data_IF_968907116591
#
_entry.id   IF_968907116591
#
_cell.length_a   1.000
_cell.length_b   1.000
_cell.length_c   1.000
_cell.angle_alpha   90.00
_cell.angle_beta   90.00
_cell.angle_gamma   90.00
#
_symmetry.space_group_name_H-M   'P 1'
#
loop_
_entity.id
_entity.type
_entity.pdbx_description
1 polymer ?
#
# COMPACT_ATOMS: atom_id res chain seq x y z
N UNK A 1 -2.93 26.55 15.06
CA UNK A 1 -3.47 25.17 15.73
C UNK A 1 -4.40 24.96 14.71
N UNK A 2 -5.16 25.07 14.02
CA UNK A 2 -5.95 24.18 12.77
C UNK A 2 -5.11 23.38 11.90
N UNK A 3 -4.20 23.76 11.62
CA UNK A 3 -2.92 23.25 10.24
C UNK A 3 -2.38 22.14 11.28
N UNK A 4 -2.34 21.98 12.48
CA UNK A 4 -1.57 21.02 12.84
C UNK A 4 -2.31 20.15 12.92
N UNK A 5 -3.59 20.14 13.70
CA UNK A 5 -4.83 19.30 13.64
C UNK A 5 -5.23 18.51 12.32
N UNK A 6 -4.76 19.32 11.39
CA UNK A 6 -5.00 18.67 9.89
C UNK A 6 -4.14 18.21 9.52
N UNK A 7 -2.71 18.17 9.76
CA UNK A 7 -1.08 17.50 9.27
C UNK A 7 -1.47 16.32 10.51
N UNK A 8 -2.05 16.09 11.46
CA UNK A 8 -1.74 14.54 12.40
C UNK A 8 -3.03 14.33 12.15
N UNK A 9 -4.43 14.73 11.73
CA UNK A 9 -5.27 13.76 11.02
C UNK A 9 -4.89 13.61 9.50
N UNK A 10 -4.21 13.92 9.13
CA UNK A 10 -3.41 13.34 7.64
C UNK A 10 -2.46 12.51 8.03
N UNK A 11 -2.30 11.94 8.93
CA UNK A 11 -1.17 11.12 9.25
C UNK A 11 -1.70 10.05 10.10
N UNK A 12 -2.79 10.18 10.54
CA UNK A 12 -3.83 9.18 10.63
C UNK A 12 -4.53 8.25 9.73
N UNK A 13 -5.26 9.29 8.74
CA UNK A 13 -5.91 8.93 7.44
C UNK A 13 -5.32 7.83 6.90
N UNK A 14 -4.00 7.76 6.98
CA UNK A 14 -3.27 6.34 6.24
C UNK A 14 -2.89 5.28 7.18
N UNK A 15 -3.27 5.54 7.99
CA UNK A 15 -3.32 3.81 9.16
C UNK A 15 -4.83 4.06 9.17
N UNK A 16 -4.96 2.23 8.65
CA UNK A 16 -6.31 1.62 8.39
C UNK A 16 -7.65 1.80 9.87
N UNK A 17 -6.88 1.46 11.10
CA UNK A 17 -7.59 1.49 12.43
C UNK A 17 -7.71 3.03 12.69
N UNK A 18 -6.72 4.04 12.40
CA UNK A 18 -7.41 5.67 12.46
C UNK A 18 -7.88 6.09 11.62
N UNK A 19 -8.22 5.59 10.63
CA UNK A 19 -8.86 6.72 9.48
C UNK A 19 -9.57 6.94 9.65
N UNK A 20 -10.80 5.90 10.07
CA UNK A 20 -12.31 6.60 10.73
C UNK A 20 -12.62 7.99 11.70
N UNK A 21 -11.34 8.11 12.58
CA UNK A 21 -10.93 9.32 12.96
C UNK A 21 -10.77 10.61 12.50
N UNK A 22 -9.98 10.35 11.61
CA UNK A 22 -9.14 10.87 10.66
C UNK A 22 -10.27 11.64 10.03
N UNK A 23 -10.86 10.88 9.19
CA UNK A 23 -12.00 11.45 8.24
C UNK A 23 -13.73 12.11 9.24
N UNK A 24 -13.64 11.41 10.29
CA UNK A 24 -14.52 12.20 10.95
C UNK A 24 -13.82 14.04 11.53
N UNK A 25 -12.87 14.18 11.33
CA UNK A 25 -11.86 15.00 11.83
C UNK A 25 -11.96 16.18 10.82
N UNK A 26 -12.25 15.39 9.54
CA UNK A 26 -12.11 16.00 8.34
C UNK A 26 -13.97 16.60 7.85
N UNK A 27 -14.69 15.96 7.71
CA UNK A 27 -15.77 16.30 7.82
C UNK A 27 -16.41 17.05 8.37
N UNK A 28 -15.92 17.58 10.00
CA UNK A 28 -16.28 18.30 11.19
C UNK A 28 -15.98 19.98 10.79
N UNK A 29 -14.22 19.94 10.38
CA UNK A 29 -13.23 21.31 10.18
C UNK A 29 -13.94 22.04 9.13
N UNK A 30 -13.67 23.18 9.30
CA UNK A 30 -13.86 23.94 8.41
C UNK A 30 -12.80 24.88 8.17
N UNK A 31 -11.98 24.83 7.65
CA UNK A 31 -10.25 25.61 7.45
C UNK A 31 -10.25 26.53 6.35
N UNK A 32 -9.99 27.54 6.81
CA UNK A 32 -9.93 29.25 6.44
C UNK A 32 -9.80 28.83 4.37
N UNK A 33 -8.82 28.32 4.09
CA UNK A 33 -8.13 27.52 3.22
C UNK A 33 -7.77 26.02 2.86
N UNK A 34 -8.95 25.65 1.97
CA UNK A 34 -9.27 24.52 1.88
C UNK A 34 -8.16 23.91 0.96
N UNK A 35 -7.57 24.74 -0.25
CA UNK A 35 -6.50 24.31 -0.66
C UNK A 35 -4.99 23.86 0.08
N UNK A 36 -5.16 25.26 1.31
CA UNK A 36 -3.64 24.66 2.29
C UNK A 36 -4.35 23.66 3.00
N UNK A 37 -4.88 23.32 3.93
CA UNK A 37 -5.43 22.32 4.33
C UNK A 37 -5.49 20.63 3.53
N UNK A 38 -5.51 20.79 2.46
CA UNK A 38 -5.58 19.53 1.84
C UNK A 38 -3.75 19.34 1.56
N UNK A 39 -3.35 20.19 1.18
CA UNK A 39 -2.04 20.55 1.00
C UNK A 39 -1.08 19.40 2.11
N UNK A 40 -1.43 20.17 3.55
CA UNK A 40 -0.98 20.25 4.72
C UNK A 40 -1.53 18.65 5.15
N UNK A 41 -2.54 18.04 5.10
CA UNK A 41 -3.49 16.92 5.52
C UNK A 41 -3.06 15.81 4.52
N UNK A 42 -2.30 16.17 2.99
CA UNK A 42 -2.12 15.18 2.30
C UNK A 42 -0.52 15.14 2.88
N UNK A 43 -0.06 16.17 2.93
CA UNK A 43 1.62 15.35 3.78
C UNK A 43 1.63 15.00 4.77
N UNK A 44 0.53 14.96 5.71
CA UNK A 44 0.90 14.58 7.21
C UNK A 44 0.62 12.67 6.42
N UNK A 45 -0.40 12.37 5.54
CA UNK A 45 -0.68 11.00 5.13
C UNK A 45 0.62 10.54 4.72
N UNK A 46 1.41 11.43 3.70
CA UNK A 46 2.00 10.81 2.99
C UNK A 46 3.73 10.93 3.69
N UNK A 47 3.78 11.25 5.17
CA UNK A 47 4.55 10.95 5.56
C UNK A 47 4.40 9.70 6.65
N UNK A 48 3.04 9.50 7.00
CA UNK A 48 2.65 8.00 7.36
C UNK A 48 2.80 6.57 6.28
N UNK A 49 2.22 6.96 5.22
CA UNK A 49 2.68 5.74 4.20
C UNK A 49 4.02 5.48 4.17
N UNK A 50 5.04 6.37 3.55
CA UNK A 50 6.40 6.02 3.65
C UNK A 50 6.91 5.36 5.06
N UNK A 51 6.14 5.89 6.18
CA UNK A 51 6.63 5.38 7.43
C UNK A 51 6.47 4.08 7.32
N UNK A 52 4.54 3.47 6.94
CA UNK A 52 4.05 2.27 6.80
C UNK A 52 4.86 1.53 5.94
N UNK A 53 5.46 2.01 4.58
CA UNK A 53 6.25 1.23 3.84
C UNK A 53 7.69 0.65 4.51
N UNK A 54 8.50 1.85 5.01
CA UNK A 54 9.65 1.68 4.91
C UNK A 54 9.70 0.73 6.17
N UNK A 55 8.28 0.59 7.49
CA UNK A 55 8.34 -0.45 8.17
C UNK A 55 8.46 -1.88 7.95
N UNK A 56 7.36 -2.06 6.43
CA UNK A 56 6.72 -3.11 6.52
C UNK A 56 8.25 -3.71 5.55
N UNK A 57 9.20 -2.68 4.32
CA UNK A 57 10.17 -2.92 4.39
C UNK A 57 11.35 -3.43 4.93
N UNK A 58 11.23 -2.98 5.93
CA UNK A 58 12.48 -3.50 7.02
C UNK A 58 12.03 -4.83 7.83
N UNK A 59 10.44 -4.70 8.25
CA UNK A 59 10.41 -5.97 8.76
C UNK A 59 10.39 -7.07 8.07
N UNK A 60 10.42 -7.27 6.71
CA UNK A 60 10.36 -8.42 5.79
C UNK A 60 11.66 -8.46 5.27
N UNK A 61 12.82 -7.83 5.62
CA UNK A 61 13.87 -8.07 4.40
C UNK A 61 14.73 -9.10 5.10
N UNK A 62 15.24 -9.95 5.49
CA UNK A 62 15.09 -11.51 5.64
C UNK A 62 14.36 -12.25 4.67
N UNK A 63 13.44 -11.92 4.80
CA UNK A 63 12.51 -13.15 3.66
C UNK A 63 12.59 -12.49 2.38
N UNK A 64 12.78 -11.08 2.05
CA UNK A 64 12.99 -10.85 0.67
C UNK A 64 14.20 -11.28 0.47
N UNK A 65 15.21 -11.00 1.49
CA UNK A 65 16.30 -11.84 0.15
C UNK A 65 16.78 -13.55 0.46
N UNK A 66 16.00 -14.23 1.62
CA UNK A 66 15.72 -15.22 1.49
C UNK A 66 15.21 -15.59 -0.37
N UNK A 67 13.73 -14.89 -0.71
CA UNK A 67 12.99 -15.16 -2.21
C UNK A 67 13.56 -14.97 -3.37
N UNK A 68 14.66 -13.74 -3.40
CA UNK A 68 14.72 -13.03 -4.74
C UNK A 68 16.18 -14.62 -4.66
N UNK A 69 16.99 -15.51 -3.76
CA UNK A 69 17.73 -16.50 -3.75
C UNK A 69 17.58 -17.30 -4.33
N UNK A 70 16.00 -18.50 -4.48
CA UNK A 70 15.48 -19.03 -4.63
C UNK A 70 14.89 -19.20 -6.10
N UNK A 71 15.60 -20.30 -6.52
CA UNK A 71 15.58 -20.98 -7.90
C UNK A 71 14.00 -20.99 -8.96
N UNK A 72 13.02 -20.93 -7.82
CA UNK A 72 11.36 -20.93 -8.05
C UNK A 72 11.57 -19.34 -9.04
N UNK A 73 11.65 -18.48 -8.71
CA UNK A 73 11.43 -16.77 -8.53
C UNK A 73 12.59 -16.68 -10.55
N UNK A 74 13.40 -17.42 -10.58
CA UNK A 74 14.14 -17.19 -11.74
C UNK A 74 13.35 -18.43 -13.04
N UNK A 75 12.97 -19.41 -12.47
CA UNK A 75 12.21 -20.12 -13.28
C UNK A 75 10.94 -19.97 -13.98
N UNK A 76 10.12 -19.20 -12.74
CA UNK A 76 8.68 -18.19 -13.12
C UNK A 76 9.23 -17.37 -14.39
N UNK A 77 10.02 -16.37 -14.02
CA UNK A 77 9.98 -14.88 -15.18
C UNK A 77 10.64 -16.21 -16.28
N UNK A 78 11.61 -17.04 -16.34
CA UNK A 78 11.59 -17.45 -17.86
C UNK A 78 10.62 -17.85 -18.46
N UNK A 79 9.72 -19.11 -17.78
CA UNK A 79 8.63 -19.44 -18.24
C UNK A 79 7.15 -18.92 -18.83
N UNK A 80 7.76 -17.42 -18.21
CA UNK A 80 6.16 -16.80 -18.48
C UNK A 80 5.69 -15.38 -19.88
N UNK A 81 7.24 -15.81 -20.25
CA UNK A 81 7.59 -14.87 -21.86
C UNK A 81 7.14 -16.48 -22.92
N UNK A 82 6.41 -17.64 -22.83
CA UNK A 82 6.11 -17.90 -23.56
C UNK A 82 5.27 -19.91 -22.95
N UNK A 83 4.28 -19.48 -23.58
CA UNK A 83 2.66 -20.24 -24.14
C UNK A 83 1.37 -19.73 -23.77
N UNK A 84 0.45 -20.00 -25.19
CA UNK A 84 -0.83 -19.72 -25.14
C UNK A 84 -1.54 -21.57 -25.08
N UNK A 85 -1.79 -21.90 -23.51
CA UNK A 85 -2.78 -23.33 -22.87
C UNK A 85 -3.13 -22.92 -22.08
N UNK A 86 -5.03 -22.04 -22.10
CA UNK A 86 -5.30 -21.36 -21.48
C UNK A 86 -6.44 -22.17 -20.94
N UNK A 87 -6.67 -23.21 -20.60
CA UNK A 87 -7.84 -24.08 -20.48
C UNK A 87 -7.88 -24.83 -19.20
N UNK A 88 -7.17 -25.82 -19.39
CA UNK A 88 -6.67 -26.75 -18.29
C UNK A 88 -5.70 -26.33 -17.19
N UNK A 89 -4.88 -25.00 -17.38
CA UNK A 89 -4.06 -24.40 -16.12
C UNK A 89 -5.07 -23.91 -15.39
N UNK A 90 -5.99 -22.99 -16.46
CA UNK A 90 -6.85 -22.32 -14.78
C UNK A 90 -7.70 -23.34 -13.61
N UNK A 91 -7.98 -24.52 -14.10
CA UNK A 91 -8.67 -25.58 -12.80
C UNK A 91 -7.74 -25.91 -12.12
N UNK A 92 -6.39 -26.05 -12.52
CA UNK A 92 -4.95 -26.62 -11.41
C UNK A 92 -4.55 -25.06 -11.09
N UNK A 93 -4.44 -23.73 -11.54
CA UNK A 93 -4.21 -22.90 -10.45
C UNK A 93 -5.48 -22.47 -9.42
N UNK A 94 -6.54 -22.41 -9.99
CA UNK A 94 -8.02 -22.96 -8.74
C UNK A 94 -7.56 -23.91 -7.81
N UNK A 95 -7.01 -24.98 -8.15
CA UNK A 95 -6.78 -25.95 -7.02
C UNK A 95 -5.39 -25.21 -6.06
N UNK A 96 -4.59 -25.09 -6.65
CA UNK A 96 -3.29 -24.49 -6.67
C UNK A 96 -3.22 -23.34 -5.18
N UNK A 97 -4.07 -22.39 -5.90
CA UNK A 97 -4.72 -21.02 -5.29
C UNK A 97 -5.49 -22.02 -3.90
N UNK A 98 -6.59 -22.63 -4.15
CA UNK A 98 -7.37 -23.01 -2.77
C UNK A 98 -6.73 -23.84 -1.71
N UNK A 99 -5.68 -24.50 -2.17
CA UNK A 99 -3.95 -24.98 -1.01
C UNK A 99 -4.09 -24.07 -0.45
N UNK A 100 -3.05 -23.06 -1.89
CA UNK A 100 -2.55 -22.03 -0.70
C UNK A 100 -3.35 -20.99 0.08
N UNK A 101 -4.65 -20.91 -0.01
CA UNK A 101 -5.12 -19.80 0.59
C UNK A 101 -5.98 -20.80 1.96
N UNK A 102 -5.61 -21.85 1.96
CA UNK A 102 -5.83 -23.30 3.09
C UNK A 102 -4.99 -23.44 3.61
N UNK A 103 -3.69 -23.11 3.36
CA UNK A 103 -2.41 -23.57 3.60
C UNK A 103 -2.26 -22.58 4.91
N UNK A 104 -1.11 -22.58 6.15
CA UNK A 104 -0.93 -22.31 6.67
C UNK A 104 0.41 -21.59 6.36
N UNK A 105 0.61 -21.05 5.16
CA UNK A 105 1.66 -20.47 4.38
C UNK A 105 1.49 -18.97 3.96
N UNK A 106 0.95 -18.18 4.61
CA UNK A 106 0.42 -16.53 4.50
C UNK A 106 1.92 -16.36 4.41
N UNK A 107 3.26 -17.04 4.61
CA UNK A 107 4.56 -16.47 4.55
C UNK A 107 5.48 -16.32 3.18
N UNK A 108 5.20 -17.16 1.93
CA UNK A 108 5.55 -17.25 0.91
C UNK A 108 4.63 -16.02 -0.03
N UNK A 109 3.38 -16.55 0.01
CA UNK A 109 2.75 -15.73 -1.00
C UNK A 109 2.42 -14.06 -0.38
N UNK A 110 2.42 -13.84 0.81
CA UNK A 110 2.47 -12.43 1.50
C UNK A 110 3.70 -11.77 1.53
N UNK A 111 5.05 -12.97 1.45
CA UNK A 111 6.29 -12.01 0.93
C UNK A 111 6.50 -11.95 -0.22
N UNK A 112 5.88 -12.85 -1.35
CA UNK A 112 6.14 -12.43 -2.91
C UNK A 112 5.33 -11.16 -3.06
N UNK A 113 3.95 -11.34 -2.47
CA UNK A 113 3.35 -9.92 -2.93
C UNK A 113 4.00 -8.85 -2.47
N UNK A 114 4.41 -8.81 -1.36
CA UNK A 114 5.32 -7.87 -0.32
C UNK A 114 6.93 -7.34 -1.31
N UNK A 115 7.04 -8.58 -1.74
CA UNK A 115 8.56 -8.59 -2.70
C UNK A 115 7.65 -7.50 -4.10
N UNK A 116 7.29 -7.73 -4.51
CA UNK A 116 6.63 -7.05 -5.49
C UNK A 116 6.44 -5.67 -5.15
N UNK A 117 5.65 -5.16 -4.01
CA UNK A 117 5.75 -4.02 -3.82
C UNK A 117 6.81 -3.33 -2.90
N UNK A 118 8.06 -3.92 -2.52
CA UNK A 118 9.14 -3.23 -2.37
C UNK A 118 9.90 -2.93 -3.18
N UNK A 119 9.79 -3.72 -4.10
CA UNK A 119 10.31 -2.99 -5.65
C UNK A 119 10.02 -1.62 -6.02
N UNK A 120 8.74 -0.95 -5.62
CA UNK A 120 8.05 0.37 -5.60
C UNK A 120 9.10 1.22 -5.66
N UNK A 121 9.86 2.03 -6.36
CA UNK A 121 10.72 3.47 -5.94
C UNK A 121 9.75 4.40 -4.73
N UNK A 122 10.49 4.46 -3.68
CA UNK A 122 9.72 5.11 -2.69
C UNK A 122 9.26 7.06 -3.27
N UNK A 123 10.25 7.16 -4.07
CA UNK A 123 9.77 8.78 -5.06
C UNK A 123 8.42 8.67 -5.57
N UNK A 124 7.85 7.15 -6.62
CA UNK A 124 6.63 7.08 -7.31
C UNK A 124 5.38 6.63 -6.35
N UNK A 125 6.23 6.26 -5.05
CA UNK A 125 5.20 5.76 -4.02
C UNK A 125 4.90 7.36 -3.11
N UNK A 126 6.00 8.06 -3.07
CA UNK A 126 5.49 9.51 -2.74
C UNK A 126 4.66 10.21 -3.09
N UNK A 127 4.72 10.63 -4.22
CA UNK A 127 3.90 11.04 -5.29
C UNK A 127 2.73 10.63 -5.58
N UNK A 128 2.44 9.48 -5.96
CA UNK A 128 0.87 8.84 -5.71
C UNK A 128 0.23 8.70 -4.18
N UNK A 129 1.16 8.47 -3.36
CA UNK A 129 0.18 8.81 -2.23
C UNK A 129 0.16 10.66 -1.63
N UNK A 130 0.81 11.35 -2.14
CA UNK A 130 0.40 12.80 -2.11
C UNK A 130 -0.44 13.40 -2.79
N UNK A 131 -0.53 12.75 -4.18
CA UNK A 131 -1.62 13.36 -4.83
C UNK A 131 -3.24 12.36 -4.53
N UNK A 132 -3.34 11.18 -4.08
CA UNK A 132 -3.81 10.36 -3.73
C UNK A 132 -4.76 10.40 -2.54
N UNK A 133 -3.77 10.56 -1.58
CA UNK A 133 -4.63 11.33 -0.17
C UNK A 133 -4.79 12.72 -0.06
N UNK A 134 -4.01 13.40 -0.80
CA UNK A 134 -4.57 14.87 -0.73
C UNK A 134 -6.30 15.32 -1.48
N UNK A 135 -6.34 14.43 -2.79
CA UNK A 135 -7.84 14.33 -3.49
C UNK A 135 -9.10 14.03 -2.08
N UNK A 136 -8.50 12.69 -1.95
CA UNK A 136 -9.32 11.96 -0.87
C UNK A 136 -9.74 13.28 0.53
N UNK A 137 -8.63 13.60 1.11
CA UNK A 137 -8.55 14.98 2.15
C UNK A 137 -9.32 15.75 1.74
N UNK A 138 -9.52 16.52 0.03
CA UNK A 138 -10.04 17.63 -0.19
C UNK A 138 -11.66 17.22 -0.06
N UNK A 139 -12.11 16.17 -1.04
CA UNK A 139 -13.08 16.02 -0.98
C UNK A 139 -14.01 15.82 0.40
N UNK A 140 -13.34 15.43 1.23
CA UNK A 140 -14.28 15.49 2.58
C UNK A 140 -14.15 17.39 3.02
N UNK A 141 -13.33 17.98 3.18
CA UNK A 141 -13.16 19.15 3.22
C UNK A 141 -14.53 20.14 2.54
N UNK A 142 -14.70 19.54 1.13
CA UNK A 142 -15.25 20.18 0.67
C UNK A 142 -17.29 19.54 0.80
N UNK A 143 -17.30 18.82 1.73
CA UNK A 143 -18.61 18.35 1.86
C UNK A 143 -19.15 18.84 3.04
#
# INVERSE_FOLDING_TARGET
MEYIGIFIAGLFFSFGFSAPFAVGFFLTIQPQNIWLATIIGGSGALIADLIIFKMIKFSFMDEFEKLERTKVMKEIIKDFSYKPLAKIKNYLLYAIVGIVISSPLPDEIGVSMLAGLTSIRIHILAIISFIMNSIGIYIMLSI
#
